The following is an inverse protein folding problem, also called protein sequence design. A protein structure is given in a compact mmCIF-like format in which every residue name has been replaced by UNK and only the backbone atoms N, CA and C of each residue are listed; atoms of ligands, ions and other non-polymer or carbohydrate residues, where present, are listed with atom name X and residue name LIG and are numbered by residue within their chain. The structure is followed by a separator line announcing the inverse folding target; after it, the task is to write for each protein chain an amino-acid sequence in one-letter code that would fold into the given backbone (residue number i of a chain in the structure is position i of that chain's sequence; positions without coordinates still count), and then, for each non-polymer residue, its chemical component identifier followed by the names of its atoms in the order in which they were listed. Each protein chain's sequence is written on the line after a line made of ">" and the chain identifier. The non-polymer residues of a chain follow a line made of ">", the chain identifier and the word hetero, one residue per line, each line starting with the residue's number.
data_IF_940953084927
#
_entry.id   IF_940953084927
#
_cell.length_a   1.000
_cell.length_b   1.000
_cell.length_c   1.000
_cell.angle_alpha   90.00
_cell.angle_beta   90.00
_cell.angle_gamma   90.00
#
_symmetry.space_group_name_H-M   'P 1'
#
loop_
_entity.id
_entity.type
_entity.pdbx_description
1 polymer ?
#
# COMPACT_ATOMS: atom_id res chain seq x y z
N UNK A 1 7.86 -9.74 -2.60
CA UNK A 1 8.96 -9.28 -3.33
C UNK A 1 8.69 -7.66 -4.12
N UNK A 2 9.61 -7.01 -4.03
CA UNK A 2 9.70 -5.36 -4.58
C UNK A 2 9.56 -4.99 -5.94
N UNK A 3 9.88 -6.28 -6.68
CA UNK A 3 10.11 -6.45 -8.44
C UNK A 3 8.77 -6.02 -9.31
N UNK A 4 7.90 -6.77 -8.48
CA UNK A 4 6.38 -6.78 -9.13
C UNK A 4 5.80 -5.40 -9.01
N UNK A 5 6.08 -4.38 -7.94
CA UNK A 5 5.33 -3.43 -7.93
C UNK A 5 6.41 -2.53 -9.07
N UNK A 6 7.92 -2.10 -8.71
CA UNK A 6 8.54 -1.17 -10.15
C UNK A 6 7.86 -1.82 -11.35
N UNK A 7 7.75 -2.96 -11.60
CA UNK A 7 7.19 -3.10 -13.01
C UNK A 7 5.87 -2.71 -13.58
N UNK A 8 4.91 -2.28 -12.62
CA UNK A 8 3.60 -1.78 -12.16
C UNK A 8 3.49 -0.53 -12.77
N UNK A 9 4.54 0.56 -11.50
CA UNK A 9 4.85 1.29 -11.82
C UNK A 9 5.09 1.94 -13.04
N UNK A 10 6.22 1.68 -13.48
CA UNK A 10 6.79 1.67 -14.84
C UNK A 10 6.03 1.56 -16.03
N UNK A 11 4.73 0.52 -15.74
CA UNK A 11 3.61 0.35 -17.34
C UNK A 11 2.77 1.42 -17.13
N UNK A 12 2.43 2.08 -16.13
CA UNK A 12 1.24 3.01 -15.60
C UNK A 12 1.46 3.83 -16.18
N UNK A 13 3.33 4.73 -15.85
CA UNK A 13 3.79 6.34 -15.88
C UNK A 13 4.08 6.06 -17.71
N UNK A 14 4.30 4.36 -18.24
CA UNK A 14 4.28 4.35 -19.79
C UNK A 14 3.00 4.70 -20.39
N UNK A 15 1.86 4.54 -20.00
CA UNK A 15 0.38 4.99 -20.32
C UNK A 15 0.60 6.48 -20.47
N UNK A 16 1.21 7.37 -19.28
CA UNK A 16 1.17 8.45 -18.91
C UNK A 16 2.07 9.08 -19.73
N UNK A 17 2.93 8.71 -21.02
CA UNK A 17 4.11 9.05 -21.78
C UNK A 17 5.44 9.40 -21.02
N UNK A 18 5.18 9.09 -19.91
CA UNK A 18 6.51 9.35 -19.42
C UNK A 18 7.91 8.70 -19.46
N UNK A 19 8.95 8.84 -19.31
CA UNK A 19 10.15 8.04 -19.66
C UNK A 19 10.08 6.72 -18.65
N UNK A 20 10.58 5.45 -18.74
CA UNK A 20 10.76 4.26 -17.99
C UNK A 20 12.09 4.61 -17.36
N UNK A 21 13.15 5.29 -17.46
CA UNK A 21 14.72 5.03 -17.16
C UNK A 21 13.96 6.02 -15.52
N UNK A 22 12.67 6.85 -15.16
CA UNK A 22 12.93 7.35 -13.66
C UNK A 22 11.54 6.60 -13.00
N UNK A 23 11.51 6.34 -12.41
CA UNK A 23 10.37 5.69 -11.45
C UNK A 23 10.68 6.05 -10.32
N UNK A 24 9.61 6.66 -9.85
CA UNK A 24 9.16 7.28 -8.61
C UNK A 24 9.28 5.90 -7.52
N UNK A 25 10.60 5.68 -6.62
CA UNK A 25 10.63 5.18 -5.11
C UNK A 25 9.37 5.20 -4.38
N UNK A 26 8.42 6.34 -4.27
CA UNK A 26 7.55 6.57 -3.04
C UNK A 26 6.05 5.97 -3.89
N UNK A 27 6.15 6.14 -5.25
CA UNK A 27 5.05 5.45 -5.72
C UNK A 27 5.30 3.62 -6.07
N UNK A 28 6.12 3.31 -6.14
CA UNK A 28 7.03 1.97 -6.35
C UNK A 28 6.46 1.15 -4.19
N UNK A 29 7.40 2.10 -3.14
CA UNK A 29 6.51 1.46 -1.83
C UNK A 29 5.23 1.58 -1.52
N UNK A 30 4.39 2.31 -2.07
CA UNK A 30 3.23 2.98 -2.27
C UNK A 30 2.34 1.58 -2.74
N UNK A 31 2.52 1.29 -3.88
CA UNK A 31 2.07 0.72 -4.88
C UNK A 31 2.58 -1.33 -3.87
N UNK A 32 4.06 -0.90 -3.47
CA UNK A 32 4.38 -2.66 -3.02
C UNK A 32 3.27 -2.76 -1.66
N UNK A 33 3.05 -1.84 -0.78
CA UNK A 33 2.14 -1.91 0.45
C UNK A 33 1.01 -2.09 0.28
N UNK A 34 0.56 -1.86 -0.97
CA UNK A 34 -1.02 -2.27 -1.44
C UNK A 34 -1.34 -3.78 -1.80
N UNK A 35 -0.32 -4.24 -2.53
CA UNK A 35 0.09 -5.42 -2.77
C UNK A 35 0.09 -6.24 -2.13
N UNK A 36 0.96 -6.10 -0.68
CA UNK A 36 1.52 -6.94 0.03
C UNK A 36 0.05 -6.78 1.65
N UNK A 37 -0.33 -5.72 1.57
CA UNK A 37 -1.74 -6.05 2.41
C UNK A 37 -2.60 -7.04 1.57
N UNK A 38 -3.04 -6.91 0.84
CA UNK A 38 -3.80 -7.32 -0.53
C UNK A 38 -3.26 -8.99 -0.31
N UNK A 39 -2.12 -9.65 -0.52
CA UNK A 39 -1.84 -10.71 -0.39
C UNK A 39 -1.68 -11.18 0.71
N UNK A 40 -1.73 -10.71 2.01
CA UNK A 40 -1.81 -11.11 3.47
C UNK A 40 -3.30 -11.31 3.53
N UNK A 41 -4.75 -10.61 3.44
CA UNK A 41 -5.83 -10.52 3.47
C UNK A 41 -5.78 -11.81 2.74
N UNK A 42 -5.59 -12.28 1.42
CA UNK A 42 -5.87 -13.47 0.41
C UNK A 42 -5.37 -14.85 0.95
N UNK A 43 -3.72 -14.87 1.65
CA UNK A 43 -3.21 -15.84 2.44
C UNK A 43 -3.77 -16.42 3.80
N UNK A 44 -4.62 -14.97 4.11
CA UNK A 44 -4.99 -15.14 5.55
C UNK A 44 -6.67 -15.52 5.88
N UNK A 45 -7.85 -16.68 5.51
CA UNK A 45 -8.97 -16.19 6.11
C UNK A 45 -9.83 -15.78 7.47
N UNK A 46 -8.55 -16.09 8.28
CA UNK A 46 -9.00 -15.96 9.61
C UNK A 46 -8.14 -14.43 10.13
N UNK A 47 -7.37 -13.61 9.07
CA UNK A 47 -7.42 -12.28 9.04
C UNK A 47 -8.64 -11.41 8.81
N UNK A 48 -9.11 -11.81 7.23
CA UNK A 48 -9.87 -11.53 6.75
C UNK A 48 -11.35 -11.23 7.02
N UNK A 49 -11.31 -12.61 8.07
CA UNK A 49 -13.00 -12.86 8.62
C UNK A 49 -12.86 -11.79 9.45
N UNK A 50 -11.60 -11.53 10.69
CA UNK A 50 -11.85 -10.47 11.52
C UNK A 50 -11.56 -8.94 11.51
N UNK A 51 -11.57 -8.84 10.05
CA UNK A 51 -11.43 -7.25 9.40
C UNK A 51 -13.04 -6.97 8.85
N UNK A 52 -13.49 -8.35 8.38
CA UNK A 52 -14.74 -7.98 7.81
C UNK A 52 -16.02 -8.25 9.33
N UNK A 53 -15.68 -8.63 10.07
CA UNK A 53 -16.26 -8.95 11.99
C UNK A 53 -15.73 -7.41 12.13
N UNK A 54 -15.15 -6.72 12.02
CA UNK A 54 -14.91 -5.16 12.52
C UNK A 54 -14.46 -5.51 13.57
N UNK A 55 -13.57 -6.80 13.82
CA UNK A 55 -12.56 -7.13 15.24
C UNK A 55 -11.26 -6.89 14.96
N UNK A 56 -10.48 -6.19 13.65
CA UNK A 56 -9.14 -6.06 13.40
C UNK A 56 -9.55 -5.06 12.14
N UNK A 57 -7.97 -4.61 11.97
CA UNK A 57 -7.60 -3.80 10.51
C UNK A 57 -6.80 -4.08 10.29
N UNK A 58 -6.16 -3.59 9.12
CA UNK A 58 -4.83 -4.00 8.92
C UNK A 58 -4.35 -2.54 7.67
N UNK A 59 -3.39 -2.06 8.10
CA UNK A 59 -2.35 -0.67 7.77
C UNK A 59 -1.31 -1.05 7.17
N UNK A 60 -1.13 -0.97 6.04
CA UNK A 60 0.28 -0.78 5.47
C UNK A 60 0.81 0.67 5.28
N UNK A 61 2.00 1.19 5.77
CA UNK A 61 2.33 2.50 6.11
C UNK A 61 3.94 2.89 5.58
N UNK A 62 3.68 3.58 5.33
CA UNK A 62 5.73 3.90 4.87
C UNK A 62 6.11 4.56 6.01
N UNK A 63 7.65 4.51 6.59
CA UNK A 63 7.83 5.16 7.78
C UNK A 63 9.24 5.94 6.85
N UNK A 64 8.83 7.33 7.11
CA UNK A 64 9.51 8.30 6.51
C UNK A 64 10.81 8.60 7.42
N UNK A 65 11.79 7.84 7.18
CA UNK A 65 13.12 8.40 8.53
C UNK A 65 13.57 9.23 8.36
N UNK A 66 13.21 10.64 8.03
CA UNK A 66 13.94 11.91 8.08
C UNK A 66 13.04 12.48 9.03
N UNK A 67 11.36 12.06 8.99
CA UNK A 67 10.79 12.55 9.46
C UNK A 67 10.19 12.09 10.87
N UNK A 68 10.67 11.13 11.10
CA UNK A 68 10.55 9.84 12.32
C UNK A 68 9.04 9.47 12.72
N UNK A 69 8.16 9.35 11.20
CA UNK A 69 6.75 9.25 11.48
C UNK A 69 6.73 8.13 10.56
N UNK A 70 5.31 7.08 10.76
CA UNK A 70 4.70 6.29 9.90
C UNK A 70 3.69 7.08 9.31
N UNK A 71 3.66 7.30 8.04
CA UNK A 71 2.38 8.07 7.01
C UNK A 71 1.77 6.60 6.65
N UNK A 72 0.64 6.45 6.99
CA UNK A 72 -0.39 5.18 6.35
C UNK A 72 -0.43 5.17 4.94
N UNK A 73 -0.57 4.43 4.14
CA UNK A 73 -0.71 4.75 2.98
C UNK A 73 -1.88 3.54 2.62
N UNK A 74 -2.44 2.58 2.94
CA UNK A 74 -3.45 1.76 2.72
C UNK A 74 -3.93 0.78 4.16
N UNK A 75 -5.33 1.06 4.31
CA UNK A 75 -5.98 0.48 5.20
C UNK A 75 -7.49 -0.03 4.68
N UNK A 76 -7.54 -1.67 5.50
CA UNK A 76 -8.46 -2.11 5.59
C UNK A 76 -9.25 -2.44 7.03
N UNK A 77 -10.22 -2.72 6.80
CA UNK A 77 -10.48 -2.29 8.25
C UNK A 77 -11.51 -0.86 9.31
N UNK A 78 -11.49 -0.83 9.97
CA UNK A 78 -12.21 0.29 10.76
C UNK A 78 -11.02 1.04 11.75
N UNK A 79 -10.55 1.83 10.87
CA UNK A 79 -9.47 2.78 11.65
C UNK A 79 -9.94 4.12 11.89
N UNK A 80 -9.74 4.77 12.68
CA UNK A 80 -9.84 6.41 12.56
C UNK A 80 -8.70 6.82 12.76
N UNK A 81 -7.85 7.53 11.19
CA UNK A 81 -6.81 7.80 11.10
C UNK A 81 -7.15 9.47 9.90
N UNK A 82 -6.95 10.43 10.71
CA UNK A 82 -7.18 11.65 10.05
C UNK A 82 -6.35 12.01 9.01
N UNK A 83 -5.01 11.22 8.82
CA UNK A 83 -4.35 11.76 7.80
C UNK A 83 -4.68 10.51 6.65
N UNK A 84 -5.65 9.79 6.80
CA UNK A 84 -5.75 9.24 5.28
C UNK A 84 -7.06 9.18 4.61
N UNK A 85 -7.29 10.02 3.36
CA UNK A 85 -8.52 10.08 2.45
C UNK A 85 -9.10 8.72 2.72
N UNK A 86 -10.61 9.21 3.37
CA UNK A 86 -11.54 8.18 3.02
C UNK A 86 -11.98 8.36 1.23
N UNK A 87 -11.85 7.12 0.63
CA UNK A 87 -11.97 7.15 -0.72
C UNK A 87 -13.31 6.98 -1.11
#
# INVERSE_FOLDING_TARGET
>A
PIVPAVRRVQRDHAVDGHSPAHVDPELVGREHLRHTVGELLRASELISEAVAEGRTAVVGANYRLDEGEAFPVVIVGDVDDPRVSHN
#
